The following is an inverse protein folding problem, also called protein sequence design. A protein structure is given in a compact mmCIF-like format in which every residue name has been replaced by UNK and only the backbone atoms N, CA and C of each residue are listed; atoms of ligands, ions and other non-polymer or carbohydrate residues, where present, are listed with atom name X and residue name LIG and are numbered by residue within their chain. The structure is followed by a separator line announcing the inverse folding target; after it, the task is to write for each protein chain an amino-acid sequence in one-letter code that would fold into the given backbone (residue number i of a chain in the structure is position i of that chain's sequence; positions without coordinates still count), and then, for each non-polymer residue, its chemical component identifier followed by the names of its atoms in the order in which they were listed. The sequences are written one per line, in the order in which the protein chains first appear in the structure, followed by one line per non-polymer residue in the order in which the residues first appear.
data_IF_164523475601
#
_entry.id   IF_164523475601
#
_cell.length_a   1.000
_cell.length_b   1.000
_cell.length_c   1.000
_cell.angle_alpha   90.00
_cell.angle_beta   90.00
_cell.angle_gamma   90.00
#
_symmetry.space_group_name_H-M   'P 1'
#
loop_
_entity.id
_entity.type
_entity.pdbx_description
1 polymer ?
#
# COMPACT_ATOMS: atom_id res chain seq x y z
N UNK A 1 -7.35 37.66 -8.99
CA UNK A 1 -7.02 36.19 -8.36
C UNK A 1 -7.70 35.30 -8.04
N UNK A 2 -9.45 35.11 -8.87
CA UNK A 2 -9.63 34.12 -9.25
C UNK A 2 -8.96 33.02 -10.15
N UNK A 3 -8.70 33.69 -11.33
CA UNK A 3 -8.23 32.90 -12.03
C UNK A 3 -7.23 31.95 -11.77
N UNK A 4 -5.98 32.52 -11.07
CA UNK A 4 -4.79 31.30 -10.89
C UNK A 4 -5.51 30.27 -10.13
N UNK A 5 -6.27 30.65 -9.28
CA UNK A 5 -6.80 29.76 -7.88
C UNK A 5 -7.82 28.65 -9.07
N UNK A 6 -8.21 28.83 -9.70
CA UNK A 6 -9.16 28.26 -10.78
C UNK A 6 -8.11 26.80 -11.48
N UNK A 7 -7.33 27.75 -12.07
CA UNK A 7 -6.52 26.99 -12.92
C UNK A 7 -5.51 25.94 -11.87
N UNK A 8 -5.32 26.01 -10.86
CA UNK A 8 -4.47 25.26 -9.56
C UNK A 8 -5.11 24.19 -9.06
N UNK A 9 -6.75 24.28 -9.21
CA UNK A 9 -7.32 23.58 -8.85
C UNK A 9 -7.86 22.66 -9.85
N UNK A 10 -8.08 22.99 -10.72
CA UNK A 10 -8.15 22.27 -12.25
C UNK A 10 -6.76 21.05 -12.21
N UNK A 11 -5.93 21.71 -12.55
CA UNK A 11 -4.28 20.83 -12.34
C UNK A 11 -4.25 19.90 -11.16
N UNK A 12 -4.68 20.50 -9.84
CA UNK A 12 -4.29 19.28 -9.05
C UNK A 12 -5.75 18.10 -9.11
N UNK A 13 -6.80 18.79 -9.51
CA UNK A 13 -8.13 17.79 -9.92
C UNK A 13 -7.73 16.40 -10.78
N UNK A 14 -7.01 16.64 -11.97
CA UNK A 14 -6.59 16.41 -13.08
C UNK A 14 -5.33 15.23 -12.30
N UNK A 15 -4.56 15.66 -11.51
CA UNK A 15 -3.30 14.94 -10.96
C UNK A 15 -4.04 13.91 -10.19
N UNK A 16 -5.04 14.13 -9.35
CA UNK A 16 -5.76 13.73 -8.33
C UNK A 16 -6.25 12.72 -8.92
N UNK A 17 -7.17 12.71 -10.49
CA UNK A 17 -7.78 11.86 -10.94
C UNK A 17 -6.76 10.96 -11.45
N UNK A 18 -5.66 11.22 -12.02
CA UNK A 18 -5.24 10.47 -12.90
C UNK A 18 -4.29 9.73 -11.63
N UNK A 19 -3.90 9.82 -10.37
CA UNK A 19 -3.36 8.42 -9.39
C UNK A 19 -3.75 8.49 -8.37
N UNK A 20 -5.18 8.66 -8.09
CA UNK A 20 -5.88 8.09 -7.42
C UNK A 20 -6.08 6.32 -7.19
N UNK A 21 -6.68 5.80 -8.27
CA UNK A 21 -6.30 4.27 -8.43
C UNK A 21 -5.27 3.56 -8.13
N UNK A 22 -3.67 4.17 -8.07
CA UNK A 22 -2.76 3.50 -8.18
C UNK A 22 -2.06 4.09 -6.49
N UNK A 23 -3.14 5.01 -5.44
CA UNK A 23 -2.53 5.72 -4.37
C UNK A 23 -3.42 4.44 -3.48
N UNK A 24 -4.70 4.58 -4.15
CA UNK A 24 -5.64 3.66 -3.47
C UNK A 24 -5.26 2.19 -3.44
N UNK A 25 -4.82 1.68 -4.46
CA UNK A 25 -4.21 -0.08 -4.50
C UNK A 25 -3.44 -0.25 -2.98
N UNK A 26 -1.74 0.89 -2.97
CA UNK A 26 -0.85 0.97 -2.20
C UNK A 26 -1.96 0.87 -0.96
N UNK A 27 -2.87 2.00 -0.64
CA UNK A 27 -3.16 2.35 0.45
C UNK A 27 -3.77 0.78 1.14
N UNK A 28 -4.84 0.56 0.08
CA UNK A 28 -5.22 -0.88 0.63
C UNK A 28 -4.29 -2.31 0.85
N UNK A 29 -3.30 -1.98 0.15
CA UNK A 29 -2.39 -3.09 0.94
C UNK A 29 -2.00 -3.13 2.22
N UNK A 30 -1.80 -1.44 2.19
CA UNK A 30 -1.15 -1.46 3.61
C UNK A 30 -1.98 -1.21 5.11
N UNK A 31 -3.58 -0.58 4.28
CA UNK A 31 -4.43 -0.52 5.53
C UNK A 31 -5.19 -2.36 5.73
N UNK A 32 -5.47 -2.83 4.24
CA UNK A 32 -6.67 -4.17 4.87
C UNK A 32 -7.25 -3.99 4.39
N UNK A 33 -8.11 -3.20 4.54
CA UNK A 33 -9.84 -2.84 4.17
C UNK A 33 -9.55 -1.38 3.22
N UNK A 34 -10.52 -1.59 2.96
CA UNK A 34 -10.77 -0.54 1.92
C UNK A 34 -11.40 0.97 2.85
N UNK A 35 -12.12 0.62 3.90
CA UNK A 35 -12.25 2.31 4.75
C UNK A 35 -11.00 3.13 4.79
N UNK A 36 -10.32 1.96 5.67
CA UNK A 36 -8.70 2.96 5.96
C UNK A 36 -8.14 3.38 4.61
N UNK A 37 -7.93 2.47 3.90
CA UNK A 37 -7.55 2.74 2.23
C UNK A 37 -7.81 4.26 2.06
N UNK A 38 -9.03 4.25 1.76
CA UNK A 38 -9.63 5.30 1.45
C UNK A 38 -9.74 6.57 2.26
N UNK A 39 -9.77 6.29 3.19
CA UNK A 39 -9.38 7.59 4.19
C UNK A 39 -7.26 7.91 4.28
N UNK A 40 -7.09 7.08 3.83
CA UNK A 40 -5.36 7.30 3.39
C UNK A 40 -5.39 8.06 2.08
N UNK A 41 -5.88 7.73 1.51
CA UNK A 41 -6.06 8.42 0.15
C UNK A 41 -5.83 9.53 0.30
N UNK A 42 -7.33 9.77 1.25
CA UNK A 42 -8.23 11.12 1.03
C UNK A 42 -7.19 12.11 1.70
N UNK A 43 -6.58 11.69 3.27
CA UNK A 43 -5.79 12.50 3.82
C UNK A 43 -4.24 12.71 3.15
N UNK A 44 -3.93 11.84 1.87
CA UNK A 44 -2.44 11.79 1.29
C UNK A 44 -2.90 13.19 0.53
N UNK A 45 -4.29 13.42 -0.53
CA UNK A 45 -4.09 14.19 -0.91
C UNK A 45 -5.07 15.80 -0.32
N UNK A 46 -5.20 15.24 0.53
CA UNK A 46 -5.40 16.86 1.22
C UNK A 46 -4.56 17.64 1.45
N UNK A 47 -3.26 16.76 1.49
CA UNK A 47 -1.91 17.56 2.12
C UNK A 47 -1.57 17.81 0.95
N UNK A 48 -1.41 16.92 0.05
CA UNK A 48 -0.73 17.02 -1.41
C UNK A 48 -1.56 18.49 -2.18
N UNK A 49 -2.79 18.86 -1.91
CA UNK A 49 -3.24 20.28 -2.44
C UNK A 49 -2.68 21.15 -1.64
N UNK A 50 -2.76 21.19 -0.46
CA UNK A 50 -2.13 21.76 0.68
C UNK A 50 -0.64 22.38 0.53
N UNK A 51 -0.15 21.03 0.31
CA UNK A 51 1.25 21.17 -0.76
C UNK A 51 1.04 21.62 -2.39
N UNK A 52 0.28 21.93 -3.12
CA UNK A 52 0.41 21.41 -4.71
C UNK A 52 1.40 22.40 -4.90
N UNK A 53 2.21 23.65 -4.93
CA UNK A 53 3.16 24.55 -5.37
C UNK A 53 4.50 23.30 -5.27
N UNK A 54 4.49 22.82 -3.81
CA UNK A 54 5.77 21.93 -4.08
C UNK A 54 5.40 20.55 -4.83
N UNK A 55 4.41 20.49 -4.85
CA UNK A 55 4.35 18.77 -5.47
C UNK A 55 4.31 18.80 -7.06
N UNK A 56 3.67 20.00 -8.02
CA UNK A 56 3.98 20.19 -9.25
C UNK A 56 5.54 20.66 -9.26
N UNK A 57 5.69 21.25 -9.12
CA UNK A 57 7.23 21.05 -9.21
C UNK A 57 8.98 20.25 -8.51
N UNK A 58 7.75 19.32 -8.31
CA UNK A 58 8.82 18.30 -7.46
C UNK A 58 8.88 17.55 -9.03
N UNK A 59 10.70 16.74 -9.05
CA UNK A 59 10.84 15.59 -10.24
C UNK A 59 9.98 14.95 -10.39
N UNK A 60 8.94 14.16 -9.48
CA UNK A 60 8.00 13.33 -9.50
C UNK A 60 7.04 13.53 -8.58
N UNK A 61 5.66 14.48 -8.84
CA UNK A 61 4.64 14.55 -7.99
C UNK A 61 3.86 13.72 -7.23
N UNK A 62 3.69 12.18 -8.10
CA UNK A 62 2.98 11.32 -7.24
C UNK A 62 3.93 10.76 -6.54
N UNK A 63 5.33 10.59 -6.77
CA UNK A 63 6.26 10.06 -5.65
C UNK A 63 6.35 11.09 -4.35
N UNK A 64 6.03 11.83 -4.48
CA UNK A 64 5.65 12.98 -3.64
C UNK A 64 4.39 12.90 -2.62
N UNK A 65 3.21 12.36 -3.28
CA UNK A 65 2.06 11.91 -2.19
C UNK A 65 2.03 10.97 -1.94
N UNK A 66 2.76 9.80 -2.59
CA UNK A 66 3.01 8.64 -1.74
C UNK A 66 4.00 8.46 -1.08
N UNK A 67 4.78 9.47 -0.80
CA UNK A 67 5.57 9.54 -0.02
C UNK A 67 4.74 10.16 1.47
N UNK A 68 3.73 10.92 1.44
CA UNK A 68 2.98 11.70 1.88
C UNK A 68 2.07 10.40 2.65
N UNK A 69 1.18 9.57 2.09
CA UNK A 69 0.59 8.52 2.03
C UNK A 69 1.48 7.42 3.04
N UNK A 70 2.54 7.00 2.72
CA UNK A 70 3.23 6.13 3.25
C UNK A 70 3.83 6.70 4.88
N UNK A 71 3.99 7.89 5.17
CA UNK A 71 3.94 8.47 6.44
C UNK A 71 2.81 9.07 7.14
N UNK A 72 1.90 8.90 6.76
CA UNK A 72 0.64 8.79 7.55
C UNK A 72 0.34 7.54 7.61
N UNK A 73 0.05 6.50 6.87
CA UNK A 73 0.15 5.01 7.47
C UNK A 73 0.78 4.58 9.09
N UNK A 74 2.35 5.00 7.99
CA UNK A 74 2.93 4.61 9.62
C UNK A 74 2.95 5.74 10.49
N UNK A 75 2.45 6.63 11.18
CA UNK A 75 2.14 7.42 11.60
C UNK A 75 0.34 6.75 12.73
N UNK A 76 -0.38 6.59 11.85
CA UNK A 76 -1.45 5.83 12.87
C UNK A 76 -1.10 4.45 12.85
N UNK A 77 -0.29 3.58 12.24
CA UNK A 77 0.21 2.16 12.80
C UNK A 77 0.83 2.60 14.28
N UNK A 78 1.54 3.63 14.42
CA UNK A 78 2.79 3.85 15.72
C UNK A 78 1.43 4.28 16.89
N UNK A 79 0.22 4.74 16.02
CA UNK A 79 -0.57 5.36 17.29
C UNK A 79 -1.93 4.08 17.85
N UNK A 80 -1.93 3.13 17.12
CA UNK A 80 -2.57 2.08 17.36
C UNK A 80 -1.89 1.33 18.73
N UNK A 81 -2.85 1.00 19.61
CA UNK A 81 -2.34 -0.37 20.74
C UNK A 81 -2.32 -1.19 20.14
N UNK A 82 -1.03 -2.47 20.77
CA UNK A 82 -0.83 -3.62 20.03
C UNK A 82 -2.37 -4.82 19.21
N UNK A 83 -3.17 -4.26 20.58
CA UNK A 83 -4.45 -4.93 20.23
C UNK A 83 -5.26 -5.24 18.99
N UNK A 84 -5.23 -3.99 18.58
CA UNK A 84 -6.46 -4.37 17.20
C UNK A 84 -5.39 -3.91 15.99
N UNK A 85 -4.79 -4.96 15.78
CA UNK A 85 -4.78 -5.76 13.96
C UNK A 85 -6.09 -6.40 13.89
N UNK A 86 -6.43 -5.40 13.37
CA UNK A 86 -7.48 -5.58 12.10
C UNK A 86 -7.45 -7.15 11.40
N UNK A 87 -7.76 -8.47 11.94
CA UNK A 87 -7.76 -9.52 11.24
C UNK A 87 -9.16 -9.46 9.96
N UNK A 88 -9.45 -8.25 9.26
CA UNK A 88 -10.56 -8.34 8.52
C UNK A 88 -9.85 -8.44 7.19
N UNK A 89 -10.21 -9.96 6.67
CA UNK A 89 -9.97 -10.78 5.72
C UNK A 89 -10.52 -9.64 4.75
N UNK A 90 -9.83 -9.40 3.95
CA UNK A 90 -10.07 -7.91 2.67
C UNK A 90 -11.08 -8.45 1.93
N UNK A 91 -12.04 -7.37 2.13
CA UNK A 91 -13.35 -7.02 0.66
C UNK A 91 -12.87 -7.47 -0.40
N UNK A 92 -12.66 -8.89 -0.99
CA UNK A 92 -12.16 -9.04 -2.57
C UNK A 92 -12.91 -8.12 -3.31
N UNK A 93 -12.16 -7.35 -4.13
CA UNK A 93 -12.74 -6.54 -5.44
C UNK A 93 -12.71 -7.26 -6.63
N UNK A 94 -13.83 -7.61 -6.92
CA UNK A 94 -14.37 -7.94 -7.94
C UNK A 94 -13.80 -6.92 -9.03
N UNK A 95 -12.84 -7.83 -9.85
CA UNK A 95 -12.74 -7.19 -11.66
C UNK A 95 -13.39 -7.84 -12.67
N UNK A 96 -14.79 -7.01 -12.87
CA UNK A 96 -15.36 -7.55 -13.97
C UNK A 96 -14.16 -6.87 -15.21
N UNK A 97 -14.09 -8.05 -16.45
CA UNK A 97 -13.79 -7.91 -17.74
C UNK A 97 -12.14 -8.32 -17.55
N UNK A 98 -11.41 -9.12 -18.25
CA UNK A 98 -10.17 -9.57 -19.52
C UNK A 98 -8.82 -9.95 -18.26
N UNK A 99 -9.00 -11.06 -18.40
CA UNK A 99 -7.61 -11.90 -18.01
C UNK A 99 -6.96 -11.00 -16.82
N UNK A 100 -7.27 -11.49 -15.88
CA UNK A 100 -6.80 -11.03 -14.62
C UNK A 100 -5.71 -11.68 -13.53
N UNK A 101 -5.29 -12.85 -14.41
CA UNK A 101 -5.15 -13.89 -13.31
C UNK A 101 -3.97 -13.71 -12.14
N UNK A 102 -2.78 -13.36 -12.86
CA UNK A 102 -1.52 -13.55 -12.08
C UNK A 102 -1.62 -12.06 -10.96
N UNK A 103 -2.17 -10.89 -11.36
CA UNK A 103 -1.87 -9.83 -10.40
C UNK A 103 -3.07 -9.85 -9.38
N UNK A 104 -4.63 -10.53 -9.47
CA UNK A 104 -5.42 -10.24 -9.04
C UNK A 104 -4.87 -11.65 -8.00
N UNK A 105 -4.15 -12.57 -7.91
CA UNK A 105 -3.78 -13.64 -7.18
C UNK A 105 -2.68 -13.18 -6.46
N UNK A 106 -1.37 -12.49 -7.20
CA UNK A 106 -0.69 -11.34 -6.01
C UNK A 106 -1.19 -10.69 -4.87
N UNK A 107 -2.00 -9.81 -5.84
CA UNK A 107 -2.70 -8.74 -4.65
C UNK A 107 -3.48 -9.58 -3.43
N UNK A 108 -4.24 -10.31 -3.95
CA UNK A 108 -5.13 -11.37 -2.95
C UNK A 108 -4.55 -12.05 -2.14
N UNK A 109 -2.94 -12.59 -2.61
CA UNK A 109 -1.60 -13.33 -1.41
C UNK A 109 -1.19 -12.65 -0.83
N UNK A 110 -0.82 -11.21 -0.73
CA UNK A 110 -0.85 -9.98 0.06
C UNK A 110 -1.22 -9.71 1.28
N UNK A 111 -2.65 -9.69 0.29
CA UNK A 111 -3.54 -9.38 1.59
C UNK A 111 -3.71 -10.31 2.66
N UNK A 112 -3.78 -11.87 2.27
CA UNK A 112 -3.56 -13.14 3.18
C UNK A 112 -2.34 -12.90 4.46
N UNK A 113 -1.53 -11.64 4.11
CA UNK A 113 -0.44 -11.47 5.31
C UNK A 113 -0.70 -11.19 6.73
N UNK A 114 -0.12 -11.65 7.30
CA UNK A 114 0.19 -11.04 8.81
C UNK A 114 0.62 -9.10 8.83
N UNK A 115 -0.24 -8.02 9.03
CA UNK A 115 -0.14 -6.23 8.92
C UNK A 115 1.01 -6.77 8.82
N UNK A 116 2.32 -7.06 9.82
CA UNK A 116 3.62 -6.63 9.42
C UNK A 116 4.46 -7.23 8.28
N UNK A 117 4.34 -8.41 8.24
CA UNK A 117 4.78 -8.82 6.94
C UNK A 117 4.11 -8.50 5.60
N UNK A 118 2.62 -7.98 5.75
CA UNK A 118 2.21 -7.64 4.38
C UNK A 118 2.80 -5.88 4.11
N UNK A 119 3.31 -4.88 5.45
CA UNK A 119 3.88 -3.99 5.36
C UNK A 119 5.15 -3.92 5.05
N UNK A 120 5.90 -4.90 4.96
CA UNK A 120 7.20 -4.89 4.82
C UNK A 120 7.25 -5.42 3.68
N UNK A 121 6.63 -6.53 2.68
CA UNK A 121 6.85 -6.51 1.57
C UNK A 121 6.21 -5.78 0.60
N UNK A 122 5.19 -4.79 1.10
CA UNK A 122 4.72 -3.61 0.19
C UNK A 122 5.42 -2.86 0.11
N UNK A 123 6.16 -2.19 1.55
CA UNK A 123 7.68 -1.24 1.48
C UNK A 123 8.35 -1.49 0.77
N UNK A 124 8.78 -2.69 0.67
CA UNK A 124 10.31 -3.23 -0.05
C UNK A 124 10.04 -3.52 -1.29
N UNK A 125 9.46 -3.55 -2.04
CA UNK A 125 9.33 -4.45 -3.09
C UNK A 125 8.13 -3.86 -3.81
N UNK A 126 6.89 -3.69 -3.31
CA UNK A 126 5.70 -2.44 -4.31
C UNK A 126 6.25 -1.31 -4.90
N UNK A 127 6.72 -0.54 -3.36
CA UNK A 127 7.18 0.98 -3.30
C UNK A 127 8.51 1.09 -3.48
N UNK A 128 9.58 0.00 -3.67
CA UNK A 128 10.73 0.17 -4.23
C UNK A 128 11.67 1.10 -2.58
N UNK A 129 11.22 1.10 -1.67
CA UNK A 129 11.93 1.98 -0.36
C UNK A 129 13.08 1.15 0.14
N UNK A 130 13.99 1.64 0.05
CA UNK A 130 15.29 0.97 0.91
C UNK A 130 15.05 -0.01 1.95
N UNK A 131 15.64 -0.30 2.79
CA UNK A 131 15.53 -1.33 4.13
C UNK A 131 15.41 -0.49 5.27
N UNK A 132 16.15 0.90 5.37
CA UNK A 132 16.22 2.23 5.97
C UNK A 132 14.99 2.64 5.83
N UNK A 133 14.82 3.22 4.49
CA UNK A 133 12.99 3.75 4.67
C UNK A 133 12.02 2.80 5.01
N UNK A 134 12.10 2.01 4.64
CA UNK A 134 10.99 1.10 5.37
C UNK A 134 10.92 0.53 6.63
N UNK A 135 12.09 0.68 7.70
CA UNK A 135 12.08 0.56 9.07
C UNK A 135 11.88 1.98 9.82
N UNK A 136 11.59 2.73 9.06
CA UNK A 136 11.69 4.26 9.70
C UNK A 136 9.95 4.74 9.46
N UNK A 137 9.66 4.03 8.30
CA UNK A 137 8.01 3.96 8.05
C UNK A 137 7.03 2.88 8.88
N UNK A 138 7.54 1.53 9.38
CA UNK A 138 7.49 0.62 10.19
C UNK A 138 7.60 1.20 11.47
N UNK A 139 8.44 2.05 11.57
CA UNK A 139 8.79 2.26 13.23
C UNK A 139 9.27 0.87 14.25
N UNK A 140 10.33 0.68 13.40
CA UNK A 140 11.00 -0.65 14.01
C UNK A 140 12.49 -0.45 13.33
N UNK A 141 13.44 -1.98 13.68
CA UNK A 141 14.67 -1.80 13.13
C UNK A 141 14.85 -2.60 11.98
N UNK A 142 15.70 -1.98 11.03
CA UNK A 142 15.82 -2.75 9.45
C UNK A 142 16.16 -4.49 9.67
N UNK A 143 16.57 -4.66 11.02
CA UNK A 143 16.26 -5.87 11.04
C UNK A 143 15.42 -7.02 11.24
N UNK A 144 14.16 -6.20 11.66
CA UNK A 144 12.60 -6.65 11.86
C UNK A 144 12.11 -6.20 10.10
N UNK A 145 12.52 -5.14 9.17
CA UNK A 145 12.23 -5.13 8.18
C UNK A 145 12.65 -6.22 7.65
N UNK A 146 13.84 -6.59 7.65
CA UNK A 146 14.77 -7.70 6.92
C UNK A 146 13.68 -9.36 6.74
N UNK A 147 13.89 -9.67 8.51
CA UNK A 147 12.67 -10.33 8.79
C UNK A 147 11.53 -10.58 8.83
N UNK A 148 10.39 -9.40 8.96
CA UNK A 148 9.02 -9.58 8.07
C UNK A 148 9.07 -9.56 6.65
N UNK A 149 10.04 -8.68 5.78
CA UNK A 149 10.13 -8.69 4.18
C UNK A 149 10.24 -10.82 3.68
N UNK A 150 11.43 -10.89 5.16
CA UNK A 150 11.47 -12.69 4.21
C UNK A 150 10.17 -13.58 4.63
N UNK A 151 9.75 -13.37 5.77
CA UNK A 151 8.82 -14.14 6.36
C UNK A 151 7.56 -14.17 5.25
N UNK A 152 7.14 -12.96 5.15
CA UNK A 152 6.09 -12.17 4.47
C UNK A 152 6.64 -12.88 2.49
N UNK A 153 7.58 -12.90 2.13
CA UNK A 153 7.77 -13.57 0.97
C UNK A 153 7.87 -14.93 0.98
N UNK A 154 8.36 -15.99 2.08
CA UNK A 154 7.66 -17.35 2.32
C UNK A 154 6.74 -18.01 1.86
N UNK A 155 5.72 -17.27 2.88
CA UNK A 155 4.24 -17.05 2.60
C UNK A 155 3.86 -16.86 1.46
N UNK A 156 4.30 -15.96 0.58
CA UNK A 156 3.79 -15.88 -0.76
C UNK A 156 4.15 -16.95 -1.80
N UNK A 157 5.40 -17.25 -1.26
CA UNK A 157 5.56 -18.95 -2.41
C UNK A 157 5.10 -19.87 -1.74
N UNK A 158 4.25 -20.06 -0.74
CA UNK A 158 3.61 -20.89 -0.05
C UNK A 158 2.22 -20.77 -1.26
N UNK A 159 1.71 -20.31 -1.14
CA UNK A 159 0.63 -19.35 -1.57
C UNK A 159 0.86 -19.46 -3.26
N UNK A 160 1.50 -19.53 -3.72
CA UNK A 160 1.86 -19.39 -5.08
C UNK A 160 1.12 -20.71 -5.77
N UNK A 161 0.43 -21.10 -6.80
CA UNK A 161 -0.52 -22.06 -7.28
C UNK A 161 0.68 -22.68 -8.44
N UNK A 162 2.20 -22.19 -8.54
CA UNK A 162 3.01 -22.96 -8.97
C UNK A 162 3.55 -24.50 -7.91
N UNK A 163 3.33 -24.25 -7.26
CA UNK A 163 4.07 -24.88 -5.79
C UNK A 163 2.95 -25.67 -5.58
N UNK A 164 1.41 -26.15 -6.55
CA UNK A 164 0.43 -26.77 -5.80
C UNK A 164 0.50 -28.24 -6.42
N UNK A 165 1.72 -29.03 -6.73
CA UNK A 165 2.13 -30.02 -7.35
C UNK A 165 2.83 -30.70 -6.23
N UNK A 166 2.60 -30.58 -5.28
CA UNK A 166 3.06 -31.52 -4.19
C UNK A 166 2.20 -31.43 -2.61
N UNK A 167 1.42 -32.61 -2.83
CA UNK A 167 0.70 -33.01 -1.46
C UNK A 167 -0.92 -32.89 -1.03
N UNK A 168 -1.53 -33.62 -2.26
CA UNK A 168 -2.57 -34.29 -2.16
C UNK A 168 -1.88 -35.86 -1.69
N UNK A 169 -2.26 -36.45 -0.60
CA UNK A 169 -2.22 -37.89 -0.39
C UNK A 169 -1.24 -38.17 0.84
N UNK A 170 -2.09 -38.40 2.10
CA UNK A 170 -1.12 -39.26 2.93
C UNK A 170 -1.67 -39.21 4.58
N UNK A 171 -3.53 -39.54 4.80
CA UNK A 171 -4.12 -39.90 5.55
C UNK A 171 -3.38 -41.45 5.91
N UNK A 172 -3.07 -41.66 7.42
CA UNK A 172 -3.32 -42.74 8.38
C UNK A 172 -3.78 -41.98 9.58
#
# INVERSE_FOLDING_TARGET
MGAQKTARDEEFRAFAAATWSRLFRTAYLLAGDRHGAEDLVQQAMERGYTAWGRVRSAADPYAYVRRVLINEHARRFRRRPREQLVTAVPDRPAPAGSDPDARAVLLGALAGLPPRQRQAVVLRYWEDLSETQAAEAMGCSVGTVKSQAARGLAKLREASPRNGLIGIGGGR
#
